data_IF_338762315021
#
_entry.id   IF_338762315021
#
_cell.length_a   1.000
_cell.length_b   1.000
_cell.length_c   1.000
_cell.angle_alpha   90.00
_cell.angle_beta   90.00
_cell.angle_gamma   90.00
#
_symmetry.space_group_name_H-M   'P 1'
#
loop_
_entity.id
_entity.type
_entity.pdbx_description
1 polymer ?
#
# COMPACT_ATOMS: atom_id res chain seq x y z
N UNK A 1 2.85 17.70 -28.16
CA UNK A 1 2.36 15.90 -27.45
C UNK A 1 1.24 15.62 -27.00
N UNK A 2 0.59 14.76 -27.44
CA UNK A 2 -1.22 14.70 -27.03
C UNK A 2 -0.86 14.20 -25.57
N UNK A 3 -1.73 14.88 -24.65
CA UNK A 3 -1.39 14.76 -22.85
C UNK A 3 -1.79 13.38 -22.46
N UNK A 4 -2.14 12.47 -22.53
CA UNK A 4 -2.10 10.64 -22.58
C UNK A 4 -0.77 10.73 -22.54
N UNK A 5 0.11 11.20 -23.65
CA UNK A 5 1.84 10.63 -23.00
C UNK A 5 2.53 11.26 -21.97
N UNK A 6 1.97 11.66 -21.52
CA UNK A 6 2.30 12.63 -20.04
C UNK A 6 1.81 12.00 -18.82
N UNK A 7 1.50 10.39 -18.75
CA UNK A 7 0.88 9.82 -17.84
C UNK A 7 2.66 9.19 -16.57
N UNK A 8 2.10 10.15 -15.33
CA UNK A 8 2.90 10.34 -14.53
C UNK A 8 2.54 8.86 -14.02
N UNK A 9 3.22 8.12 -13.89
CA UNK A 9 3.44 6.26 -13.89
C UNK A 9 3.84 6.92 -12.28
N UNK A 10 2.48 6.56 -10.86
CA UNK A 10 3.42 5.95 -10.13
C UNK A 10 2.14 5.03 -9.05
N UNK A 11 3.21 3.82 -8.65
CA UNK A 11 2.61 3.01 -7.86
C UNK A 11 2.48 2.89 -6.70
N UNK A 12 1.35 2.71 -5.77
CA UNK A 12 1.41 2.85 -4.02
C UNK A 12 1.41 1.21 -3.91
N UNK A 13 2.61 0.61 -3.20
CA UNK A 13 1.95 -0.81 -2.74
C UNK A 13 1.64 -0.25 -1.19
N UNK A 14 0.25 -0.42 -1.21
CA UNK A 14 -0.38 0.23 0.62
C UNK A 14 -0.33 -1.33 1.56
N UNK A 15 0.00 -1.35 2.86
CA UNK A 15 -0.08 -2.06 3.95
C UNK A 15 -1.06 -1.61 4.57
N UNK A 16 -2.22 -2.87 5.10
CA UNK A 16 -2.91 -2.50 6.45
C UNK A 16 -2.91 -3.73 7.32
N UNK A 17 -3.25 -3.30 8.40
CA UNK A 17 -3.40 -4.61 9.58
C UNK A 17 -4.46 -4.59 10.36
N UNK A 18 -4.58 -5.67 10.74
CA UNK A 18 -5.92 -5.57 11.93
C UNK A 18 -5.94 -5.02 13.15
N UNK A 19 -4.24 -4.73 13.73
CA UNK A 19 -3.65 -4.25 14.73
C UNK A 19 -4.24 -2.77 14.75
N UNK A 20 -4.39 -2.10 15.18
CA UNK A 20 -5.02 -0.34 14.93
C UNK A 20 -3.55 0.56 15.94
N UNK A 21 -2.92 -0.27 16.75
CA UNK A 21 -1.83 0.26 17.45
C UNK A 21 -0.80 0.09 16.90
N UNK A 22 -0.35 -0.66 15.57
CA UNK A 22 0.80 -0.67 14.41
C UNK A 22 0.41 -0.08 13.43
N UNK A 23 -1.18 -0.01 12.71
CA UNK A 23 -1.23 0.36 11.96
C UNK A 23 -0.70 1.60 11.19
N UNK A 24 -0.17 3.17 11.79
CA UNK A 24 0.67 3.79 11.40
C UNK A 24 1.82 3.69 11.69
N UNK A 25 2.38 2.60 11.22
CA UNK A 25 3.85 2.56 11.20
C UNK A 25 3.94 1.36 10.25
N UNK A 26 3.00 0.90 9.67
CA UNK A 26 3.13 -0.08 8.60
C UNK A 26 3.23 0.42 7.07
N UNK A 27 4.28 -0.06 6.87
CA UNK A 27 5.77 0.77 5.42
C UNK A 27 4.71 0.81 4.44
N UNK A 28 4.64 2.10 3.84
CA UNK A 28 4.04 2.24 2.19
C UNK A 28 4.90 2.80 1.31
N UNK A 29 4.82 1.88 0.48
CA UNK A 29 5.68 2.42 -0.36
C UNK A 29 5.39 2.89 -1.72
N UNK A 30 5.84 4.13 -2.17
CA UNK A 30 5.10 4.93 -2.88
C UNK A 30 6.36 4.83 -4.19
N UNK A 31 6.61 4.22 -5.49
CA UNK A 31 7.56 3.88 -6.12
C UNK A 31 6.86 4.91 -7.73
N UNK A 32 7.79 5.45 -8.03
CA UNK A 32 8.03 6.44 -9.09
C UNK A 32 8.98 6.13 -10.59
N UNK A 33 8.55 6.14 -11.33
CA UNK A 33 9.05 5.98 -12.89
C UNK A 33 10.96 7.16 -12.74
N UNK A 34 11.75 6.60 -13.26
CA UNK A 34 12.96 7.11 -13.27
C UNK A 34 12.87 8.00 -14.33
N UNK A 35 11.88 8.45 -15.28
CA UNK A 35 11.66 9.52 -15.86
C UNK A 35 11.08 10.73 -15.64
N UNK A 36 10.23 10.44 -14.46
CA UNK A 36 9.26 11.30 -13.68
C UNK A 36 9.90 11.92 -12.45
N UNK A 37 10.62 10.95 -11.91
CA UNK A 37 11.16 10.85 -10.67
C UNK A 37 12.36 11.05 -10.89
N UNK A 38 13.01 11.93 -10.62
CA UNK A 38 13.98 12.55 -11.24
C UNK A 38 15.25 11.98 -9.73
N UNK A 39 16.30 11.68 -9.96
CA UNK A 39 17.31 11.29 -9.00
C UNK A 39 17.87 12.58 -8.04
N UNK A 40 17.36 13.99 -8.64
CA UNK A 40 18.39 15.02 -8.06
C UNK A 40 17.02 15.38 -6.95
N UNK A 41 16.31 14.88 -7.37
CA UNK A 41 15.04 15.43 -6.60
C UNK A 41 14.59 14.71 -5.36
N UNK A 42 15.32 13.22 -5.32
CA UNK A 42 14.68 12.10 -4.24
C UNK A 42 14.74 12.93 -2.93
N UNK A 43 16.47 13.16 -2.86
CA UNK A 43 16.17 13.97 -1.68
C UNK A 43 15.92 14.99 -1.21
N UNK A 44 15.07 16.08 -2.03
CA UNK A 44 14.56 17.09 -1.34
C UNK A 44 12.93 16.53 -1.45
N UNK A 45 12.62 15.68 -2.03
CA UNK A 45 10.65 15.15 -1.62
C UNK A 45 11.09 13.92 -0.88
N UNK A 46 12.33 13.62 0.01
CA UNK A 46 12.00 12.69 0.82
C UNK A 46 11.99 13.68 2.38
N UNK A 47 12.16 14.77 2.10
CA UNK A 47 12.23 15.37 3.39
C UNK A 47 10.42 16.06 3.80
N UNK A 48 10.70 15.64 5.03
CA UNK A 48 9.58 15.97 5.73
C UNK A 48 8.35 15.13 5.64
N UNK A 49 8.79 14.11 5.00
CA UNK A 49 7.51 12.72 4.51
C UNK A 49 7.91 11.90 6.07
N UNK A 50 6.74 11.01 6.04
CA UNK A 50 6.36 10.30 7.71
C UNK A 50 7.69 9.42 7.18
N UNK A 51 8.23 8.80 8.32
CA UNK A 51 9.21 7.87 8.07
C UNK A 51 8.69 6.41 7.24
N UNK A 52 7.82 5.63 7.61
CA UNK A 52 7.37 4.55 7.24
C UNK A 52 6.76 4.74 5.90
N UNK A 53 6.45 5.96 5.45
CA UNK A 53 6.74 5.89 3.84
C UNK A 53 7.75 6.34 2.94
N UNK A 54 7.92 5.34 1.87
CA UNK A 54 8.83 5.04 1.48
C UNK A 54 8.82 5.56 -0.32
N UNK A 55 9.34 6.61 -0.92
CA UNK A 55 9.55 7.09 -2.07
C UNK A 55 10.80 6.23 -2.77
N UNK A 56 10.51 5.60 -3.76
CA UNK A 56 11.49 4.61 -4.39
C UNK A 56 11.29 4.79 -6.23
N UNK A 57 12.21 4.76 -6.46
CA UNK A 57 12.62 4.90 -8.00
C UNK A 57 13.12 3.97 -9.06
N UNK A 58 12.28 3.82 -9.72
CA UNK A 58 12.68 2.34 -10.28
C UNK A 58 12.16 2.83 -11.87
N UNK A 59 13.46 2.28 -12.75
CA UNK A 59 12.82 2.32 -14.42
C UNK A 59 11.38 2.39 -14.71
N UNK A 60 10.52 1.50 -14.39
CA UNK A 60 9.32 1.64 -13.94
C UNK A 60 8.51 1.98 -12.65
N UNK A 61 7.46 2.05 -13.03
CA UNK A 61 6.72 2.47 -11.23
C UNK A 61 5.92 1.12 -10.92
N UNK A 62 6.03 0.17 -11.64
CA UNK A 62 5.63 -1.49 -11.22
C UNK A 62 6.18 -2.16 -10.13
N UNK A 63 5.38 -2.42 -9.48
CA UNK A 63 5.95 -3.57 -8.68
C UNK A 63 6.67 -4.74 -9.01
N UNK A 64 7.77 -5.23 -8.25
CA UNK A 64 7.88 -6.39 -8.69
C UNK A 64 8.64 -6.84 -6.99
N UNK A 65 9.10 -8.48 -7.41
CA UNK A 65 9.47 -9.17 -6.49
C UNK A 65 10.56 -8.94 -5.41
N UNK A 66 11.60 -8.24 -6.06
CA UNK A 66 12.66 -7.98 -5.22
C UNK A 66 11.82 -6.78 -4.26
N UNK A 67 11.22 -5.56 -4.71
CA UNK A 67 10.45 -4.83 -3.59
C UNK A 67 9.84 -5.26 -3.13
N UNK A 68 8.40 -6.20 -3.42
CA UNK A 68 7.64 -7.21 -2.40
C UNK A 68 8.37 -7.54 -1.51
N UNK A 69 9.67 -8.57 -1.63
CA UNK A 69 10.55 -8.65 -0.67
C UNK A 69 11.24 -7.67 0.22
N UNK A 70 11.52 -6.75 0.00
CA UNK A 70 12.44 -5.43 0.47
C UNK A 70 10.83 -4.93 1.52
N UNK A 71 9.50 -4.81 1.24
CA UNK A 71 8.44 -4.66 1.85
C UNK A 71 8.41 -5.48 2.73
N UNK A 72 7.89 -6.99 2.62
CA UNK A 72 8.25 -7.85 3.46
C UNK A 72 8.77 -7.55 4.99
N UNK A 73 9.84 -7.65 4.83
CA UNK A 73 11.45 -7.37 5.66
C UNK A 73 10.89 -5.76 6.74
N UNK A 74 10.35 -4.89 5.92
CA UNK A 74 9.82 -3.57 6.43
C UNK A 74 8.73 -3.73 7.49
N UNK A 75 7.85 -4.85 7.10
CA UNK A 75 7.23 -5.12 7.80
C UNK A 75 7.03 -5.88 8.99
N UNK A 76 7.74 -6.68 8.85
CA UNK A 76 8.35 -7.08 10.04
C UNK A 76 9.23 -6.73 10.93
N UNK A 77 10.23 -5.89 9.90
CA UNK A 77 10.91 -4.82 11.10
C UNK A 77 9.63 -3.99 12.27
N UNK A 78 8.71 -3.20 11.30
CA UNK A 78 7.86 -2.46 12.22
C UNK A 78 7.16 -3.04 13.11
N UNK A 79 6.25 -4.36 12.89
CA UNK A 79 6.25 -5.12 13.91
C UNK A 79 7.21 -5.38 15.18
N UNK A 80 8.27 -5.83 14.53
CA UNK A 80 9.54 -5.83 16.21
C UNK A 80 10.03 -5.03 17.04
N UNK A 81 9.78 -4.29 16.35
CA UNK A 81 10.26 -2.47 17.24
C UNK A 81 8.89 -2.05 17.70
N UNK A 82 7.98 -1.93 17.13
CA UNK A 82 6.66 -1.79 18.00
C UNK A 82 6.05 -2.35 19.67
N UNK A 83 5.63 -3.30 18.24
CA UNK A 83 4.82 -4.44 19.21
C UNK A 83 5.55 -5.45 20.48
N UNK A 84 6.64 -5.74 20.39
CA UNK A 84 7.81 -6.38 20.79
C UNK A 84 7.51 -7.88 20.65
N UNK A 85 7.12 -7.98 19.43
CA UNK A 85 6.51 -9.26 18.98
C UNK A 85 7.00 -10.69 19.20
N UNK A 86 5.86 -11.36 20.31
CA UNK A 86 6.61 -12.57 20.66
C UNK A 86 7.27 -13.57 19.64
N UNK A 87 8.18 -14.51 19.98
CA UNK A 87 8.34 -15.43 18.40
C UNK A 87 7.37 -16.24 18.09
N UNK A 88 6.48 -16.63 18.96
CA UNK A 88 4.96 -17.43 19.12
C UNK A 88 4.43 -16.79 18.01
N UNK A 89 4.13 -15.33 18.28
CA UNK A 89 3.11 -14.74 17.11
C UNK A 89 2.90 -14.73 15.98
N UNK A 90 2.44 -15.77 15.45
CA UNK A 90 1.94 -16.22 13.71
C UNK A 90 1.18 -14.82 13.19
N UNK A 91 2.08 -13.87 11.97
CA UNK A 91 1.59 -13.20 11.15
C UNK A 91 1.07 -14.32 9.77
N UNK A 92 -0.42 -13.68 9.38
CA UNK A 92 -0.51 -14.37 8.25
C UNK A 92 -0.74 -12.62 7.24
N UNK A 93 0.12 -12.64 6.40
CA UNK A 93 0.77 -12.05 5.04
C UNK A 93 -0.43 -12.26 3.97
N UNK A 94 -1.60 -11.36 3.80
CA UNK A 94 -2.23 -11.59 2.75
C UNK A 94 -1.79 -10.99 1.55
N UNK A 95 -1.91 -11.12 0.05
CA UNK A 95 -0.97 -11.62 -1.06
C UNK A 95 -2.16 -11.37 -1.91
N UNK A 96 -2.25 -11.08 -2.98
CA UNK A 96 -2.86 -11.28 -4.53
C UNK A 96 -2.11 -12.72 -5.06
N UNK A 97 -2.83 -13.16 -6.24
CA UNK A 97 -1.73 -14.44 -7.40
C UNK A 97 -1.05 -13.64 -8.27
N UNK A 98 -0.68 -12.18 -8.21
CA UNK A 98 -0.08 -11.93 -8.56
C UNK A 98 1.63 -12.35 -9.03
N UNK A 99 2.38 -12.82 -10.06
CA UNK A 99 3.50 -13.61 -10.28
C UNK A 99 4.77 -13.06 -9.49
N UNK A 100 4.44 -11.86 -9.20
CA UNK A 100 5.59 -11.28 -8.81
C UNK A 100 5.88 -11.64 -7.07
N UNK A 101 4.84 -12.05 -6.21
CA UNK A 101 4.55 -12.05 -4.80
C UNK A 101 5.03 -13.76 -4.72
N UNK A 102 5.18 -14.53 -5.74
CA UNK A 102 5.60 -15.89 -6.11
C UNK A 102 7.15 -16.15 -5.92
N UNK A 103 8.02 -15.12 -6.19
CA UNK A 103 9.51 -15.36 -6.13
C UNK A 103 10.32 -16.03 -5.04
N UNK A 104 11.46 -16.21 -5.23
CA UNK A 104 12.00 -17.24 -4.17
C UNK A 104 12.69 -16.11 -3.25
N UNK A 105 12.84 -14.74 -3.74
CA UNK A 105 13.17 -13.49 -2.65
C UNK A 105 12.30 -13.12 -2.08
N UNK A 106 10.53 -13.30 -2.26
CA UNK A 106 9.80 -12.70 -1.38
C UNK A 106 9.50 -13.86 -0.66
N UNK A 107 9.17 -15.52 -0.89
CA UNK A 107 9.34 -17.28 -0.10
C UNK A 107 10.25 -16.85 1.31
N UNK A 108 11.51 -16.68 0.73
CA UNK A 108 13.02 -16.52 1.71
C UNK A 108 12.39 -15.00 2.70
N UNK A 109 11.83 -13.97 2.52
CA UNK A 109 11.56 -12.79 3.07
C UNK A 109 10.75 -13.72 3.90
N UNK A 110 9.24 -13.78 3.85
CA UNK A 110 8.16 -14.46 4.32
C UNK A 110 8.71 -15.20 5.37
N UNK A 111 9.72 -16.45 5.06
CA UNK A 111 10.26 -17.82 6.14
C UNK A 111 11.06 -16.97 6.89
N UNK A 112 12.18 -15.88 6.48
CA UNK A 112 12.62 -15.19 7.63
C UNK A 112 12.12 -14.39 8.15
N UNK A 113 11.10 -13.55 8.03
CA UNK A 113 10.16 -13.02 9.08
C UNK A 113 9.27 -14.07 9.75
N UNK A 114 9.10 -14.95 9.56
CA UNK A 114 8.34 -15.98 10.65
C UNK A 114 6.77 -15.70 10.22
N UNK A 115 6.40 -15.22 8.55
CA UNK A 115 5.37 -14.69 8.26
C UNK A 115 4.78 -15.81 7.71
N UNK A 116 3.24 -16.21 7.75
CA UNK A 116 2.69 -17.38 6.82
C UNK A 116 2.17 -16.94 5.50
N UNK A 117 2.42 -16.87 4.39
CA UNK A 117 1.96 -16.19 3.19
C UNK A 117 0.69 -17.48 3.19
N UNK A 118 -0.28 -16.12 2.67
CA UNK A 118 -1.80 -16.46 2.34
C UNK A 118 -2.17 -15.79 0.65
N UNK A 119 -1.94 -17.23 -0.03
CA UNK A 119 -2.27 -16.16 -1.20
C UNK A 119 -3.94 -16.07 -1.68
N UNK A 120 -4.37 -14.89 -1.81
CA UNK A 120 -5.85 -14.95 -2.58
C UNK A 120 -5.54 -15.07 -3.84
N UNK A 121 -6.60 -16.22 -4.20
CA UNK A 121 -6.85 -16.39 -5.84
C UNK A 121 -7.39 -15.42 -6.57
N UNK A 122 -7.15 -15.40 -7.51
CA UNK A 122 -7.33 -14.57 -8.78
C UNK A 122 -8.44 -14.40 -9.12
N UNK A 123 -9.60 -13.34 -9.42
CA UNK A 123 -11.18 -13.28 -9.14
C UNK A 123 -11.45 -12.96 -7.51
N UNK A 124 -11.23 -12.99 -6.54
CA UNK A 124 -11.62 -13.02 -4.87
C UNK A 124 -10.90 -12.05 -4.32
N UNK A 125 -9.86 -11.29 -4.66
CA UNK A 125 -9.61 -10.00 -4.21
C UNK A 125 -10.93 -9.04 -3.93
N UNK A 126 -11.50 -8.50 -4.80
CA UNK A 126 -12.65 -7.95 -4.69
C UNK A 126 -13.69 -8.61 -3.33
N UNK A 127 -13.34 -9.27 -3.20
CA UNK A 127 -14.21 -10.35 -2.27
C UNK A 127 -14.00 -10.12 -1.22
N UNK A 128 -12.85 -10.69 -0.53
CA UNK A 128 -11.99 -11.01 0.66
C UNK A 128 -10.92 -10.47 1.07
N UNK A 129 -9.80 -9.01 0.13
CA UNK A 129 -9.32 -8.77 0.27
C UNK A 129 -9.26 -7.39 1.10
N UNK A 130 -8.89 -7.07 2.12
CA UNK A 130 -9.80 -6.18 2.80
C UNK A 130 -9.07 -4.83 2.08
N UNK A 131 -8.07 -4.92 1.52
CA UNK A 131 -7.18 -3.88 0.73
C UNK A 131 -7.76 -2.92 -0.61
N UNK A 132 -8.62 -4.11 -0.94
CA UNK A 132 -9.64 -4.21 -2.38
C UNK A 132 -11.02 -3.81 -1.96
N UNK A 133 -11.37 -4.30 -0.55
CA UNK A 133 -13.14 -4.28 -0.41
C UNK A 133 -13.24 -3.33 0.20
N UNK A 134 -12.36 -2.26 1.09
CA UNK A 134 -12.68 -1.57 1.97
C UNK A 134 -11.74 -0.68 1.70
N UNK A 135 -10.21 -1.00 1.42
CA UNK A 135 -9.24 0.72 1.86
C UNK A 135 -8.96 1.14 0.57
N UNK A 136 -8.62 0.57 -0.26
CA UNK A 136 -8.34 0.89 -1.66
C UNK A 136 -9.56 1.96 -2.35
N UNK A 137 -10.86 1.75 -2.23
CA UNK A 137 -12.14 2.74 -2.74
C UNK A 137 -12.10 3.92 -1.93
N UNK A 138 -11.86 3.71 -0.42
CA UNK A 138 -11.25 4.99 -0.06
C UNK A 138 -10.30 6.21 -0.12
N UNK A 139 -9.17 5.47 0.20
CA UNK A 139 -8.04 5.97 -0.44
C UNK A 139 -8.18 6.42 -1.90
N UNK A 140 -8.85 6.12 -2.95
CA UNK A 140 -8.79 6.82 -4.04
C UNK A 140 -10.02 7.67 -4.16
N UNK A 141 -10.51 7.97 -3.54
CA UNK A 141 -11.67 9.22 -3.41
C UNK A 141 -11.15 9.95 -2.83
N UNK A 142 -10.19 9.69 -1.41
CA UNK A 142 -9.55 11.01 -1.10
C UNK A 142 -8.42 11.61 -1.03
N UNK A 143 -7.94 10.79 -2.31
CA UNK A 143 -6.50 11.05 -3.20
C UNK A 143 -6.94 11.81 -4.29
N UNK A 144 -8.14 11.70 -5.11
CA UNK A 144 -8.76 12.26 -6.21
C UNK A 144 -9.37 13.57 -5.50
N UNK A 145 -9.84 13.89 -4.61
CA UNK A 145 -10.43 15.21 -4.22
C UNK A 145 -9.16 16.14 -3.57
N UNK A 146 -8.25 15.68 -3.03
CA UNK A 146 -6.71 16.48 -2.75
C UNK A 146 -6.28 16.10 -3.73
N UNK A 147 -6.25 15.67 -4.99
CA UNK A 147 -5.47 15.85 -6.21
C UNK A 147 -5.99 16.67 -7.05
N UNK A 148 -7.42 17.42 -7.11
CA UNK A 148 -8.34 18.23 -7.17
C UNK A 148 -8.42 19.28 -6.67
N UNK A 149 -8.42 19.76 -5.19
CA UNK A 149 -7.54 20.71 -4.73
C UNK A 149 -6.71 21.50 -4.79
N UNK A 150 -5.00 20.40 -4.79
CA UNK A 150 -3.72 21.07 -5.22
C UNK A 150 -4.29 21.47 -6.88
N UNK A 151 -4.68 20.94 -7.62
CA UNK A 151 -5.05 20.67 -9.01
C UNK A 151 -5.60 22.31 -9.24
N UNK A 152 -6.47 22.75 -8.68
CA UNK A 152 -7.30 24.15 -8.93
C UNK A 152 -6.59 25.20 -8.35
N UNK A 153 -5.47 25.02 -7.35
CA UNK A 153 -4.28 25.89 -6.60
C UNK A 153 -3.20 25.89 -7.44
N UNK A 154 -3.14 25.12 -8.33
CA UNK A 154 -1.46 25.05 -9.24
C UNK A 154 -1.76 26.34 -10.11
N UNK A 155 -0.60 27.20 -10.12
CA UNK A 155 -0.17 27.55 -11.22
C UNK A 155 0.35 27.21 -12.87
N UNK A 156 0.35 25.78 -12.45
CA UNK A 156 0.98 24.98 -14.04
C UNK A 156 -0.44 25.40 -15.20
N UNK A 157 -0.36 26.16 -16.24
CA UNK A 157 -1.31 26.66 -17.37
C UNK A 157 -1.78 25.56 -17.70
N UNK A 158 -0.97 24.11 -17.69
CA UNK A 158 -1.99 22.81 -18.12
C UNK A 158 -2.40 21.73 -17.42
N UNK A 159 -2.95 22.57 -15.90
CA UNK A 159 -3.49 22.07 -14.89
C UNK A 159 -2.55 20.96 -14.37
N UNK A 160 -1.82 20.54 -15.15
CA UNK A 160 -0.98 18.98 -14.57
C UNK A 160 -0.21 19.31 -13.54
N UNK A 161 -0.72 18.68 -12.10
CA UNK A 161 0.30 18.88 -10.63
C UNK A 161 1.78 18.32 -11.27
N UNK A 162 2.77 19.60 -10.61
CA UNK A 162 4.67 19.24 -10.20
C UNK A 162 4.50 17.80 -9.39
N UNK A 163 5.53 17.05 -9.29
CA UNK A 163 5.92 15.75 -8.49
C UNK A 163 5.67 16.65 -7.03
N UNK A 164 6.46 17.89 -6.42
CA UNK A 164 6.38 18.57 -5.52
C UNK A 164 4.77 18.82 -4.87
N UNK A 165 3.94 19.25 -5.54
CA UNK A 165 2.63 19.04 -5.87
C UNK A 165 2.02 18.09 -5.66
N UNK A 166 2.07 16.91 -6.16
CA UNK A 166 1.24 15.97 -5.90
C UNK A 166 1.32 14.61 -5.16
N UNK A 167 2.92 14.57 -4.56
CA UNK A 167 3.15 13.95 -3.81
C UNK A 167 2.40 14.20 -2.19
N UNK A 168 2.47 15.46 -1.89
CA UNK A 168 1.58 15.58 -0.92
C UNK A 168 0.28 15.22 -0.73
N UNK A 169 -0.45 14.93 -2.06
CA UNK A 169 -1.65 14.67 -1.39
C UNK A 169 -1.41 13.09 -1.48
N UNK A 170 -0.76 12.29 -1.85
CA UNK A 170 -0.29 10.80 -1.83
C UNK A 170 -0.32 10.75 -0.48
N UNK A 171 0.23 11.27 0.50
CA UNK A 171 0.79 11.35 2.09
C UNK A 171 -0.39 11.54 2.40
N UNK A 172 -1.17 12.85 2.22
CA UNK A 172 -2.50 12.49 2.88
C UNK A 172 -3.20 11.82 2.82
N UNK A 173 -3.59 11.18 2.19
CA UNK A 173 -4.42 9.92 1.72
C UNK A 173 -3.87 8.86 2.63
N UNK A 174 -2.54 8.38 2.64
CA UNK A 174 -2.14 7.22 3.73
C UNK A 174 -2.07 7.44 5.02
N UNK A 175 -2.02 8.51 5.30
CA UNK A 175 -2.38 9.44 6.58
C UNK A 175 -4.12 9.49 7.11
N UNK A 176 -4.37 9.75 6.32
CA UNK A 176 -5.56 9.80 6.66
C UNK A 176 -6.83 8.50 6.35
N UNK A 177 -6.33 7.52 5.48
CA UNK A 177 -7.14 6.73 5.51
C UNK A 177 -6.07 5.47 5.64
N UNK A 178 -5.62 4.52 5.39
CA UNK A 178 -4.26 3.92 5.20
C UNK A 178 -4.03 3.67 6.81
N UNK A 179 -3.24 4.57 7.39
CA UNK A 179 -2.73 4.66 8.80
C UNK A 179 -4.03 5.37 9.63
N UNK A 180 -4.68 6.10 9.78
CA UNK A 180 -5.88 6.86 10.27
C UNK A 180 -6.99 6.36 10.66
N UNK A 181 -7.05 5.33 10.42
CA UNK A 181 -8.18 4.23 10.35
C UNK A 181 -7.93 2.56 10.83
N UNK A 182 -9.25 2.20 12.06
CA UNK A 182 -8.82 0.69 12.26
C UNK A 182 -9.02 -0.11 11.09
N UNK A 183 -8.60 -1.21 10.94
CA UNK A 183 -9.09 -1.79 9.87
C UNK A 183 -9.43 -3.68 10.67
N UNK A 184 -9.41 -3.53 11.32
CA UNK A 184 -9.54 -4.75 11.97
C UNK A 184 -11.14 -5.51 11.94
N UNK A 185 -12.40 -4.74 11.60
CA UNK A 185 -13.57 -4.91 11.29
C UNK A 185 -13.91 -5.40 9.44
N UNK A 186 -12.76 -4.78 9.05
CA UNK A 186 -12.52 -5.31 7.33
C UNK A 186 -11.99 -6.92 6.82
N UNK A 187 -10.85 -6.86 7.99
CA UNK A 187 -10.38 -8.76 8.09
C UNK A 187 -11.33 -9.39 8.98
N UNK A 188 -12.30 -8.92 9.67
CA UNK A 188 -13.51 -9.68 10.48
C UNK A 188 -13.98 -10.03 9.17
N UNK A 189 -14.29 -9.43 8.00
CA UNK A 189 -15.23 -9.37 7.21
C UNK A 189 -15.17 -10.49 6.35
N UNK A 190 -13.75 -10.23 5.71
CA UNK A 190 -13.22 -10.68 4.57
C UNK A 190 -12.84 -12.06 5.08
N UNK A 191 -13.37 -12.50 6.80
CA UNK A 191 -12.69 -13.90 7.17
C UNK A 191 -11.63 -14.62 7.73
N UNK A 192 -11.08 -13.08 7.58
CA UNK A 192 -9.67 -13.01 8.10
C UNK A 192 -9.45 -12.71 10.01
N UNK A 193 -10.67 -12.76 10.59
CA UNK A 193 -10.56 -11.94 11.87
C UNK A 193 -9.97 -13.08 12.79
N UNK A 194 -9.96 -13.31 14.37
CA UNK A 194 -10.10 -13.62 15.30
C UNK A 194 -11.47 -14.46 15.30
N UNK A 195 -12.65 -13.99 15.16
CA UNK A 195 -13.66 -14.31 15.63
C UNK A 195 -14.16 -15.40 14.23
N UNK A 196 -14.64 -16.34 14.68
CA UNK A 196 -15.08 -17.58 14.15
C UNK A 196 -16.61 -17.26 13.41
N UNK A 197 -16.42 -15.99 12.56
CA UNK A 197 -17.71 -15.18 11.93
C UNK A 197 -17.59 -15.99 10.19
N UNK A 198 -19.68 -15.94 10.26
CA UNK A 198 -19.64 -16.65 9.15
C UNK A 198 -19.38 -15.66 7.72
N UNK A 199 -18.99 -16.05 6.59
CA UNK A 199 -18.65 -15.27 5.49
C UNK A 199 -19.95 -14.02 5.68
N UNK A 200 -19.77 -12.84 4.83
CA UNK A 200 -20.27 -12.00 5.25
C UNK A 200 -21.35 -12.38 3.87
N UNK A 201 -22.45 -12.10 3.89
CA UNK A 201 -23.45 -11.80 2.85
C UNK A 201 -22.96 -11.62 1.59
N UNK A 202 -22.39 -10.76 1.18
CA UNK A 202 -21.72 -10.26 0.17
C UNK A 202 -20.71 -11.48 -0.69
N UNK A 203 -20.44 -12.60 0.16
CA UNK A 203 -19.23 -13.61 -0.37
C UNK A 203 -20.73 -14.32 -0.56
N UNK A 204 -21.33 -14.97 0.31
CA UNK A 204 -22.32 -15.99 0.11
C UNK A 204 -23.64 -15.48 -1.34
N UNK A 205 -24.19 -14.34 -1.54
CA UNK A 205 -24.72 -13.63 -2.88
C UNK A 205 -24.06 -14.00 -4.33
N UNK A 206 -22.58 -13.81 -3.94
CA UNK A 206 -21.79 -13.84 -5.33
C UNK A 206 -20.53 -14.97 -5.34
N UNK A 207 -21.23 -16.33 -4.63
CA UNK A 207 -20.28 -17.14 -4.79
C UNK A 207 -21.58 -18.25 -5.47
#
# INVERSE_FOLDING_TARGET
MPKWKRRRYMSHIGVICDREDIQATMPQFVVGNARTLLARQIAALRRGRPLNVRLIRQKSAWSNGRLTAILVRHIAAALDGRSGRARDVQVLLLLDAAKIHFTPAVLRACKAANFWLVIIPPRLTFLIQPLDTDAFALYKSVLLDAYQEARSRSANADGDLSMTEFLPCIDGAIQSVLEGRPWAAAFDRDGFGAGQRALDDRVKTRL
#
